data_IF_555386217572
#
_entry.id   IF_555386217572
#
_cell.length_a   1.000
_cell.length_b   1.000
_cell.length_c   1.000
_cell.angle_alpha   90.00
_cell.angle_beta   90.00
_cell.angle_gamma   90.00
#
_symmetry.space_group_name_H-M   'P 1'
#
loop_
_entity.id
_entity.type
_entity.pdbx_description
1 polymer ?
#
# COMPACT_ATOMS: atom_id res chain seq x y z
N UNK A 1 -16.91 -26.09 4.80
CA UNK A 1 -16.76 -27.15 5.18
C UNK A 1 -14.79 -27.82 5.71
N UNK A 2 -13.97 -27.69 7.31
CA UNK A 2 -12.84 -27.14 6.94
C UNK A 2 -12.35 -29.20 6.35
N UNK A 3 -10.93 -28.56 5.67
CA UNK A 3 -10.26 -29.85 5.75
C UNK A 3 -9.26 -29.76 6.83
N UNK A 4 -8.84 -30.97 6.88
CA UNK A 4 -7.78 -31.56 7.69
C UNK A 4 -6.50 -31.39 6.96
N UNK A 5 -5.18 -30.93 7.56
CA UNK A 5 -4.20 -30.75 7.29
C UNK A 5 -3.32 -31.78 8.09
N UNK A 6 -2.01 -32.46 7.89
CA UNK A 6 -0.75 -33.39 8.46
C UNK A 6 0.33 -32.48 8.74
N UNK A 7 1.00 -32.49 9.16
CA UNK A 7 2.27 -32.15 8.92
C UNK A 7 3.35 -32.62 9.98
N UNK A 8 4.73 -32.93 9.64
CA UNK A 8 5.84 -33.87 10.05
C UNK A 8 6.45 -32.32 10.29
N UNK A 9 6.74 -32.20 11.92
CA UNK A 9 7.86 -31.35 12.29
C UNK A 9 8.84 -31.63 13.25
N UNK A 10 10.10 -30.78 13.38
CA UNK A 10 10.97 -31.04 13.84
C UNK A 10 11.05 -30.11 15.31
N UNK A 11 10.82 -30.47 16.43
CA UNK A 11 11.20 -29.31 17.40
C UNK A 11 12.74 -29.22 17.52
N UNK A 12 12.42 -27.99 17.56
CA UNK A 12 13.75 -26.98 17.90
C UNK A 12 14.31 -26.69 19.68
N UNK A 13 15.80 -27.45 19.61
CA UNK A 13 16.09 -26.89 21.08
C UNK A 13 16.22 -25.35 21.12
N UNK A 14 15.97 -24.66 22.47
CA UNK A 14 15.82 -23.34 22.68
C UNK A 14 17.17 -23.34 23.49
N UNK A 15 17.52 -21.97 23.48
CA UNK A 15 18.83 -21.99 23.99
C UNK A 15 18.83 -21.84 25.71
N UNK A 16 17.77 -22.24 26.63
CA UNK A 16 18.00 -22.69 27.92
C UNK A 16 17.91 -24.45 28.01
N UNK A 17 18.09 -25.07 27.16
CA UNK A 17 18.34 -26.40 26.47
C UNK A 17 17.22 -27.08 26.53
N UNK A 18 15.68 -26.41 26.31
CA UNK A 18 14.56 -27.22 26.69
C UNK A 18 14.11 -27.04 25.17
N UNK A 19 13.84 -28.82 24.88
CA UNK A 19 13.05 -28.91 23.03
C UNK A 19 11.70 -28.23 22.85
N UNK A 20 11.66 -27.25 21.87
CA UNK A 20 10.39 -26.87 21.52
C UNK A 20 9.45 -27.01 20.41
N UNK A 21 8.33 -26.89 20.31
CA UNK A 21 7.41 -26.96 19.08
C UNK A 21 6.50 -26.10 19.34
N UNK A 22 5.94 -25.53 17.81
CA UNK A 22 5.04 -24.16 18.07
C UNK A 22 4.42 -24.48 16.78
N UNK A 23 3.23 -23.98 16.79
CA UNK A 23 2.21 -23.68 15.72
C UNK A 23 1.56 -22.74 15.74
N UNK A 24 1.93 -21.57 14.69
CA UNK A 24 0.95 -20.13 14.50
C UNK A 24 0.21 -20.75 13.53
N UNK A 25 -1.39 -20.02 13.93
CA UNK A 25 -2.14 -20.27 13.29
C UNK A 25 -2.63 -18.65 12.98
N UNK A 26 -2.86 -18.36 11.41
CA UNK A 26 -3.20 -16.94 11.52
C UNK A 26 -4.45 -16.95 10.72
N UNK A 27 -5.64 -16.17 10.82
CA UNK A 27 -6.91 -16.63 10.29
C UNK A 27 -6.75 -15.30 9.58
N UNK A 28 -6.03 -13.96 9.37
CA UNK A 28 -6.18 -13.09 8.23
C UNK A 28 -5.44 -11.90 8.73
N UNK A 29 -5.50 -11.17 7.87
CA UNK A 29 -4.72 -9.80 8.35
C UNK A 29 -5.66 -8.72 7.97
N UNK A 30 -5.65 -7.75 8.63
CA UNK A 30 -6.55 -6.34 8.53
C UNK A 30 -5.66 -4.73 8.83
N UNK A 31 -5.49 -3.95 7.62
CA UNK A 31 -4.76 -2.60 7.42
C UNK A 31 -5.49 -1.97 6.91
N UNK A 32 -4.90 -0.22 6.63
CA UNK A 32 -5.54 0.57 5.96
C UNK A 32 -4.15 0.67 5.14
N UNK A 33 -5.20 0.79 3.92
CA UNK A 33 -4.45 0.68 2.23
C UNK A 33 -4.93 2.60 1.77
N UNK A 34 -4.00 2.62 1.30
CA UNK A 34 -4.89 3.78 0.15
C UNK A 34 -4.36 3.09 -1.48
N UNK A 35 -6.04 3.39 -2.10
CA UNK A 35 -6.71 3.36 -3.46
C UNK A 35 -5.73 4.02 -3.98
N UNK A 36 -4.44 3.56 -5.08
CA UNK A 36 -4.35 4.50 -6.25
C UNK A 36 -4.79 4.27 -7.40
N UNK A 37 -4.87 3.89 -8.21
CA UNK A 37 -6.02 3.88 -9.40
C UNK A 37 -7.53 2.79 -9.37
N UNK A 38 -8.22 3.45 -10.23
CA UNK A 38 -9.71 2.69 -10.84
C UNK A 38 -9.75 2.68 -12.45
N UNK A 39 -10.06 1.93 -12.84
CA UNK A 39 -10.48 1.84 -14.25
C UNK A 39 -12.02 1.94 -14.37
N UNK A 40 -12.55 3.24 -14.80
CA UNK A 40 -13.99 2.71 -14.89
C UNK A 40 -14.60 2.33 -15.62
N UNK A 41 -13.62 1.61 -16.47
CA UNK A 41 -14.37 0.88 -17.84
C UNK A 41 -14.62 -0.52 -17.47
N UNK A 42 -13.30 -1.23 -16.44
CA UNK A 42 -13.53 -2.27 -16.28
C UNK A 42 -13.65 -2.59 -14.79
N UNK A 43 -14.13 -1.61 -13.91
CA UNK A 43 -13.56 -1.97 -12.48
C UNK A 43 -12.76 -2.16 -12.09
N UNK A 44 -11.39 -2.39 -12.51
CA UNK A 44 -10.48 -2.92 -11.73
C UNK A 44 -9.55 -1.66 -11.26
N UNK A 45 -9.09 -2.01 -9.92
CA UNK A 45 -8.31 -1.20 -9.19
C UNK A 45 -7.14 -1.78 -8.54
N UNK A 46 -6.26 -0.67 -8.35
CA UNK A 46 -4.79 -0.80 -7.92
C UNK A 46 -4.53 -0.29 -6.59
N UNK A 47 -4.23 -0.48 -5.76
CA UNK A 47 -3.25 -0.09 -4.26
C UNK A 47 -2.57 -0.49 -3.89
N UNK A 48 -1.80 0.20 -2.75
CA UNK A 48 -0.19 -0.14 -2.19
C UNK A 48 0.83 0.17 -2.96
N UNK A 49 0.65 -0.13 -3.96
CA UNK A 49 2.21 -0.01 -4.79
C UNK A 49 2.89 -0.91 -4.25
N UNK A 50 2.63 -1.91 -3.55
CA UNK A 50 3.95 -2.88 -2.99
C UNK A 50 3.07 -4.19 -2.44
N UNK A 51 3.33 -5.11 -2.36
CA UNK A 51 3.10 -6.44 -1.71
C UNK A 51 2.89 -6.03 0.10
N UNK A 52 1.85 -7.09 -0.12
CA UNK A 52 1.13 -7.16 1.44
C UNK A 52 2.10 -8.59 1.96
N UNK A 53 3.14 -8.36 2.88
CA UNK A 53 3.73 -9.37 3.89
C UNK A 53 3.95 -9.59 4.90
N UNK A 54 4.38 -10.75 5.64
CA UNK A 54 4.21 -11.20 7.02
C UNK A 54 5.51 -10.05 7.35
N UNK A 55 5.31 -9.08 8.24
CA UNK A 55 6.04 -7.95 9.23
C UNK A 55 7.68 -8.53 9.56
N UNK A 56 7.36 -9.75 10.13
CA UNK A 56 8.57 -11.13 10.74
C UNK A 56 9.30 -11.61 9.81
N UNK A 57 8.27 -12.12 8.79
CA UNK A 57 9.40 -13.10 7.47
C UNK A 57 10.08 -12.13 6.40
N UNK A 58 8.95 -11.10 6.32
CA UNK A 58 8.71 -9.90 4.84
C UNK A 58 8.48 -11.08 3.39
N UNK A 59 7.61 -12.28 4.23
CA UNK A 59 7.35 -13.05 2.58
C UNK A 59 6.21 -12.54 2.45
N UNK A 60 5.78 -12.31 1.02
CA UNK A 60 4.44 -12.04 0.45
C UNK A 60 3.68 -12.73 0.93
N UNK A 61 2.60 -12.58 0.84
CA UNK A 61 1.54 -13.40 1.95
C UNK A 61 0.41 -14.25 0.48
N UNK A 62 0.93 -15.22 0.33
CA UNK A 62 -0.14 -16.06 -0.15
C UNK A 62 -1.58 -15.68 -0.34
N UNK A 63 -2.25 -15.23 -1.21
CA UNK A 63 -3.78 -14.44 -1.30
C UNK A 63 -4.44 -15.92 -1.39
N UNK A 64 -5.32 -15.65 -0.39
CA UNK A 64 -6.49 -16.71 -0.15
C UNK A 64 -7.88 -15.82 -0.67
N UNK A 65 -8.92 -15.50 0.49
CA UNK A 65 -9.58 -14.37 0.06
C UNK A 65 -9.48 -13.31 0.47
N UNK A 66 -9.44 -12.07 -0.35
CA UNK A 66 -9.51 -10.69 0.39
C UNK A 66 -10.74 -9.88 -0.25
N UNK A 67 -10.76 -9.11 0.58
CA UNK A 67 -12.02 -7.97 0.43
C UNK A 67 -11.74 -6.55 0.87
N UNK A 68 -12.37 -5.54 0.28
CA UNK A 68 -12.77 -3.50 0.96
C UNK A 68 -13.32 -3.39 0.76
N UNK A 69 -13.31 -2.43 1.95
CA UNK A 69 -14.49 -1.97 3.13
C UNK A 69 -14.56 -0.18 2.70
N UNK A 70 -15.25 0.36 3.58
CA UNK A 70 -15.14 1.69 2.96
C UNK A 70 -14.39 1.82 4.73
N UNK A 71 -13.53 2.75 4.53
CA UNK A 71 -12.73 3.55 5.64
C UNK A 71 -12.71 4.91 5.69
N UNK A 72 -12.61 5.26 7.05
CA UNK A 72 -12.19 6.81 7.22
C UNK A 72 -11.01 6.80 8.51
N UNK A 73 -10.43 8.13 7.90
CA UNK A 73 -9.08 8.47 9.44
C UNK A 73 -9.30 9.01 10.27
N UNK A 74 -9.28 8.33 11.47
CA UNK A 74 -10.10 8.82 12.53
C UNK A 74 -8.97 9.00 13.22
N UNK A 75 -7.57 9.20 13.23
CA UNK A 75 -6.45 9.84 13.91
C UNK A 75 -5.29 9.52 12.96
N UNK A 76 -4.33 10.39 13.49
CA UNK A 76 -2.99 9.84 13.28
C UNK A 76 -1.84 9.84 14.36
N UNK A 77 -1.08 8.45 14.10
CA UNK A 77 -0.01 8.79 15.14
C UNK A 77 1.42 9.23 14.21
N UNK A 78 1.71 10.04 14.34
CA UNK A 78 2.86 11.13 14.19
C UNK A 78 3.87 10.58 13.88
N UNK A 79 5.19 9.94 12.76
CA UNK A 79 6.56 9.29 12.39
C UNK A 79 7.09 10.27 13.12
N UNK A 80 8.11 9.60 13.37
CA UNK A 80 9.83 10.58 13.77
C UNK A 80 11.20 9.32 13.58
N UNK A 81 11.55 9.86 13.90
CA UNK A 81 12.92 9.27 13.70
C UNK A 81 13.19 8.05 14.44
N UNK A 82 13.60 7.00 13.83
CA UNK A 82 13.45 5.55 14.24
C UNK A 82 11.91 5.08 14.59
N UNK A 83 10.78 5.91 14.39
CA UNK A 83 9.90 4.82 14.72
C UNK A 83 8.39 5.94 13.69
N UNK A 84 8.57 4.83 12.72
CA UNK A 84 6.96 5.21 11.47
C UNK A 84 5.82 5.47 12.69
N UNK A 85 5.31 6.40 11.82
CA UNK A 85 4.11 6.92 12.69
C UNK A 85 3.42 5.94 11.71
N UNK A 86 1.75 6.35 11.50
CA UNK A 86 0.31 5.35 10.94
C UNK A 86 -0.98 6.27 10.92
N UNK A 87 -1.35 6.21 10.08
CA UNK A 87 -2.89 6.62 9.65
C UNK A 87 -4.07 5.59 10.45
N UNK A 88 -4.26 5.96 11.59
CA UNK A 88 -5.54 5.06 12.30
C UNK A 88 -6.85 5.22 11.46
N UNK A 89 -7.52 4.01 10.88
CA UNK A 89 -8.34 4.27 10.63
C UNK A 89 -9.74 3.36 11.24
N UNK A 90 -10.75 3.79 10.83
CA UNK A 90 -12.16 3.01 11.06
C UNK A 90 -12.33 2.33 10.16
N UNK A 91 -13.02 1.06 9.85
CA UNK A 91 -13.80 0.85 8.71
C UNK A 91 -14.98 -0.10 9.28
N UNK A 92 -15.82 0.64 8.28
CA UNK A 92 -17.10 -0.03 8.31
C UNK A 92 -17.30 -1.47 7.55
N UNK A 93 -17.02 -2.79 8.55
CA UNK A 93 -16.98 -3.66 7.90
C UNK A 93 -18.72 -4.24 7.21
N UNK A 94 -19.39 -3.44 7.11
CA UNK A 94 -20.83 -4.04 6.81
C UNK A 94 -21.21 -3.50 5.37
N UNK A 95 -20.20 -2.03 4.87
CA UNK A 95 -19.62 -1.43 3.85
C UNK A 95 -18.97 -2.26 2.67
N UNK A 96 -19.17 -3.46 2.22
CA UNK A 96 -18.40 -4.14 1.41
C UNK A 96 -18.31 -3.24 0.51
N UNK A 97 -17.01 -3.16 -0.83
CA UNK A 97 -16.59 -1.97 -1.96
C UNK A 97 -16.41 -3.29 -3.22
N UNK A 98 -15.71 -4.12 -2.34
CA UNK A 98 -14.78 -5.28 -4.02
C UNK A 98 -14.38 -5.96 -3.20
N UNK A 99 -13.54 -6.73 -3.57
CA UNK A 99 -12.34 -8.10 -3.46
C UNK A 99 -11.49 -7.65 -4.15
N UNK A 100 -10.15 -8.45 -3.18
CA UNK A 100 -8.59 -8.89 -3.80
C UNK A 100 -8.38 -9.87 -4.58
N UNK A 101 -8.01 -9.65 -5.40
CA UNK A 101 -7.45 -10.82 -6.74
C UNK A 101 -6.34 -11.04 -6.53
N UNK A 102 -5.37 -9.93 -6.60
CA UNK A 102 -3.79 -10.18 -6.40
C UNK A 102 -3.26 -9.56 -5.53
N UNK A 103 -2.16 -10.31 -4.85
CA UNK A 103 -1.09 -9.52 -4.15
C UNK A 103 0.39 -9.90 -4.74
N UNK A 104 0.60 -8.72 -5.08
CA UNK A 104 2.31 -8.77 -6.20
C UNK A 104 3.29 -7.84 -5.80
N UNK A 105 4.68 -8.16 -6.33
CA UNK A 105 5.32 -6.57 -6.12
C UNK A 105 4.77 -5.31 -6.00
N UNK A 106 4.06 -5.08 -7.21
CA UNK A 106 3.44 -3.84 -7.21
C UNK A 106 2.48 -3.51 -6.68
N UNK A 107 1.82 -4.42 -6.01
CA UNK A 107 0.14 -4.00 -5.08
C UNK A 107 -0.39 -5.25 -4.53
N UNK A 108 -1.72 -4.32 -4.44
CA UNK A 108 -3.00 -5.35 -4.61
C UNK A 108 -3.81 -5.06 -5.57
N UNK A 109 -4.72 -5.69 -5.92
CA UNK A 109 -5.76 -5.74 -7.46
C UNK A 109 -6.88 -6.61 -7.09
N UNK A 110 -7.90 -5.72 -7.68
CA UNK A 110 -9.01 -6.37 -7.77
C UNK A 110 -10.27 -5.68 -8.41
N UNK A 111 -11.51 -5.96 -7.88
CA UNK A 111 -12.51 -5.31 -8.50
C UNK A 111 -13.76 -4.60 -7.93
N UNK A 112 -14.03 -3.65 -8.03
CA UNK A 112 -14.97 -2.77 -7.05
C UNK A 112 -15.31 -1.39 -8.12
N UNK A 113 -16.37 -0.80 -7.27
CA UNK A 113 -16.68 0.80 -8.00
C UNK A 113 -16.68 1.61 -6.97
N UNK A 114 -15.93 2.55 -7.98
CA UNK A 114 -15.63 3.81 -7.38
C UNK A 114 -15.87 5.37 -8.09
N UNK A 115 -16.49 6.58 -7.37
CA UNK A 115 -16.66 7.45 -8.30
C UNK A 115 -15.25 8.56 -8.51
N UNK A 116 -14.93 9.08 -9.15
CA UNK A 116 -13.53 9.62 -9.41
C UNK A 116 -13.56 10.48 -10.58
N UNK A 117 -12.91 11.41 -10.70
CA UNK A 117 -12.57 11.90 -12.21
C UNK A 117 -11.18 11.67 -12.70
N UNK A 118 -11.56 11.31 -13.90
CA UNK A 118 -10.58 10.40 -14.87
C UNK A 118 -9.52 11.19 -14.79
N UNK A 119 -8.24 10.68 -14.95
CA UNK A 119 -6.84 11.60 -15.01
C UNK A 119 -6.24 10.37 -16.15
N UNK A 120 -5.20 11.43 -16.79
CA UNK A 120 -4.46 10.62 -17.83
C UNK A 120 -3.14 9.81 -17.21
N UNK A 121 -2.28 9.06 -17.31
CA UNK A 121 -1.53 8.08 -16.82
C UNK A 121 0.17 8.93 -17.56
N UNK A 122 0.95 9.46 -16.92
CA UNK A 122 2.42 9.85 -17.65
C UNK A 122 3.65 9.02 -16.97
N UNK A 123 4.72 8.96 -17.53
CA UNK A 123 5.78 8.80 -17.18
C UNK A 123 6.40 9.53 -15.64
N UNK A 124 6.33 9.01 -14.67
CA UNK A 124 7.71 9.76 -13.75
C UNK A 124 8.90 10.14 -13.72
N UNK A 125 9.46 11.47 -13.66
CA UNK A 125 10.72 12.30 -13.92
C UNK A 125 11.02 12.63 -12.31
N UNK A 126 12.26 13.27 -12.15
CA UNK A 126 12.71 14.13 -11.56
C UNK A 126 12.36 15.61 -11.33
N UNK A 127 11.79 15.85 -9.64
CA UNK A 127 11.16 17.61 -9.75
C UNK A 127 10.25 17.08 -9.07
N UNK A 128 9.22 18.59 -9.34
CA UNK A 128 8.21 18.39 -8.76
C UNK A 128 7.19 17.68 -8.59
N UNK A 129 6.37 17.36 -7.89
CA UNK A 129 5.27 16.48 -7.58
C UNK A 129 4.67 16.67 -6.13
N UNK A 130 2.98 16.35 -6.60
CA UNK A 130 2.33 16.21 -5.05
C UNK A 130 1.75 14.57 -5.29
N UNK A 131 0.85 14.36 -4.06
CA UNK A 131 0.60 13.04 -3.51
C UNK A 131 -0.93 13.52 -3.08
N UNK A 132 -2.02 12.31 -3.41
CA UNK A 132 -3.07 12.44 -3.35
C UNK A 132 -2.98 11.78 -1.92
N UNK A 133 -4.01 12.34 -1.31
CA UNK A 133 -3.75 11.28 0.70
C UNK A 133 -4.85 11.75 1.47
N UNK A 134 -5.22 10.89 2.40
CA UNK A 134 -6.47 11.75 3.38
C UNK A 134 -5.75 11.37 4.76
N UNK A 135 -5.74 12.10 5.30
CA UNK A 135 -5.57 13.09 6.65
C UNK A 135 -6.43 12.40 7.91
N UNK A 136 -7.88 12.90 7.52
CA UNK A 136 -8.78 13.02 7.75
C UNK A 136 -10.06 12.55 7.69
N UNK A 137 -10.94 11.79 8.29
CA UNK A 137 -12.63 11.30 7.37
C UNK A 137 -11.85 10.54 6.23
N UNK A 138 -12.79 10.74 5.45
CA UNK A 138 -12.51 10.89 3.89
C UNK A 138 -12.07 11.78 2.26
N UNK A 139 -12.00 12.92 3.04
CA UNK A 139 -11.29 13.63 2.32
C UNK A 139 -9.99 13.58 1.94
N UNK A 140 -9.77 13.69 0.36
CA UNK A 140 -8.42 13.46 0.03
C UNK A 140 -8.03 15.09 -0.46
N UNK A 141 -7.06 14.88 0.03
CA UNK A 141 -6.36 15.84 0.27
C UNK A 141 -5.03 16.04 -0.99
N UNK A 142 -3.82 17.20 -1.70
CA UNK A 142 -3.04 17.12 -2.41
C UNK A 142 -2.02 17.78 -1.97
N UNK A 143 -0.99 17.13 -1.51
CA UNK A 143 0.47 17.37 -0.59
C UNK A 143 1.60 17.50 -1.81
N UNK A 144 2.37 18.87 -1.87
CA UNK A 144 3.53 18.77 -2.23
C UNK A 144 4.69 17.88 -2.14
N UNK A 145 5.70 17.15 -2.94
CA UNK A 145 6.80 16.03 -3.14
C UNK A 145 7.69 16.70 -3.91
N UNK A 146 9.24 15.99 -3.60
CA UNK A 146 9.88 16.56 -4.67
C UNK A 146 10.05 14.38 -4.89
N UNK A 147 9.97 14.20 -6.38
CA UNK A 147 10.59 13.23 -6.93
C UNK A 147 12.56 13.66 -7.28
N UNK A 148 13.25 12.89 -5.75
CA UNK A 148 14.63 12.93 -6.08
C UNK A 148 15.44 12.30 -7.19
N UNK A 149 15.18 11.17 -7.20
CA UNK A 149 15.71 10.18 -8.01
C UNK A 149 14.50 8.97 -8.69
N UNK A 150 15.50 8.83 -9.46
CA UNK A 150 14.00 7.37 -11.04
C UNK A 150 15.50 6.38 -10.14
N UNK A 151 14.99 5.48 -10.28
CA UNK A 151 16.07 3.77 -10.31
C UNK A 151 15.31 2.94 -11.63
N UNK A 152 15.86 1.94 -12.35
CA UNK A 152 15.39 0.99 -13.34
C UNK A 152 15.86 -0.46 -12.85
N UNK A 153 15.24 -1.06 -11.96
CA UNK A 153 15.60 -2.50 -11.70
C UNK A 153 15.38 -3.23 -12.10
N UNK A 154 15.51 -4.58 -12.70
CA UNK A 154 14.93 -5.59 -13.10
C UNK A 154 13.41 -5.27 -13.73
N UNK A 155 13.04 -4.17 -14.63
CA UNK A 155 12.53 -3.94 -15.21
C UNK A 155 11.45 -3.13 -14.50
N UNK A 156 11.34 -2.85 -13.72
CA UNK A 156 10.60 -1.66 -12.83
C UNK A 156 11.70 -0.40 -12.40
N UNK A 157 10.35 0.69 -12.56
CA UNK A 157 10.56 1.94 -12.74
C UNK A 157 10.37 1.87 -10.65
N UNK A 158 11.25 2.72 -10.10
CA UNK A 158 10.92 3.19 -8.54
C UNK A 158 11.35 4.63 -8.21
N UNK A 159 11.25 5.15 -7.86
CA UNK A 159 11.83 6.44 -7.15
C UNK A 159 12.29 6.93 -6.00
N UNK A 160 12.82 7.57 -5.55
CA UNK A 160 13.02 7.90 -4.05
C UNK A 160 12.01 9.54 -4.17
N UNK A 161 11.27 9.52 -3.23
CA UNK A 161 10.50 10.86 -2.67
C UNK A 161 10.94 11.65 -1.94
N UNK A 162 10.67 13.18 -1.83
CA UNK A 162 10.79 13.73 -0.54
C UNK A 162 9.59 14.30 -0.28
N UNK A 163 8.76 14.48 0.97
CA UNK A 163 7.74 15.45 0.84
C UNK A 163 8.53 16.62 1.51
N UNK A 164 8.18 17.46 0.85
CA UNK A 164 8.58 18.94 1.01
C UNK A 164 6.76 19.76 1.35
N UNK A 165 5.54 19.50 1.94
CA UNK A 165 4.30 19.82 2.44
C UNK A 165 4.29 19.81 3.68
N UNK A 166 5.21 21.41 4.00
CA UNK A 166 4.68 22.18 5.32
C UNK A 166 3.39 21.27 6.34
N UNK A 167 2.62 21.43 5.87
CA UNK A 167 0.76 21.10 6.45
C UNK A 167 1.10 19.55 6.72
N UNK A 168 1.41 18.84 5.63
CA UNK A 168 1.84 17.21 5.45
C UNK A 168 2.70 17.30 6.73
N UNK A 169 3.34 17.13 6.78
CA UNK A 169 5.07 17.34 7.53
C UNK A 169 4.64 17.89 9.29
N UNK A 170 3.83 18.71 9.25
CA UNK A 170 3.45 19.13 10.97
C UNK A 170 2.49 18.64 11.36
N UNK A 171 1.47 17.63 10.45
CA UNK A 171 0.42 16.78 11.18
C UNK A 171 1.12 15.02 11.30
N UNK A 172 1.79 14.16 10.38
CA UNK A 172 2.05 13.09 10.18
C UNK A 172 3.51 13.14 10.62
N UNK A 173 4.58 13.92 10.36
CA UNK A 173 6.12 13.81 10.60
C UNK A 173 6.76 13.37 9.40
N UNK A 174 5.64 13.39 8.09
CA UNK A 174 6.67 12.70 6.89
C UNK A 174 5.38 11.76 5.92
N UNK A 175 5.97 11.12 5.76
CA UNK A 175 5.49 9.55 5.29
C UNK A 175 5.25 8.29 6.43
N UNK A 176 3.40 8.52 6.62
CA UNK A 176 3.48 7.13 7.69
C UNK A 176 2.71 6.32 6.88
N UNK A 177 2.83 4.75 8.18
CA UNK A 177 1.93 3.90 7.40
C UNK A 177 0.27 4.20 6.93
N UNK A 178 -0.26 3.46 5.73
CA UNK A 178 -1.05 3.52 5.95
C UNK A 178 -1.68 4.82 4.59
N UNK A 179 -0.65 5.64 3.89
CA UNK A 179 0.35 6.20 2.51
C UNK A 179 0.19 5.77 2.00
N UNK A 180 0.52 4.38 1.89
CA UNK A 180 1.05 3.21 0.84
C UNK A 180 0.00 3.43 -0.59
N UNK A 181 -0.05 3.21 -1.12
CA UNK A 181 -0.68 3.47 -2.65
C UNK A 181 -1.00 4.78 -3.07
N UNK A 182 -0.60 5.84 -2.29
CA UNK A 182 -0.97 7.77 -2.21
C UNK A 182 -0.62 7.92 -3.78
N UNK A 183 -1.72 8.00 -4.91
CA UNK A 183 -1.86 8.50 -6.12
C UNK A 183 -0.13 9.67 -6.32
N UNK A 184 1.00 9.84 -7.13
CA UNK A 184 1.61 10.62 -7.27
C UNK A 184 1.31 11.26 -8.65
N UNK A 185 1.29 12.19 -8.63
CA UNK A 185 0.94 13.23 -9.54
C UNK A 185 1.81 14.08 -10.02
N UNK A 186 2.22 14.24 -11.46
CA UNK A 186 2.89 15.23 -12.22
C UNK A 186 2.66 16.18 -13.28
N UNK A 187 2.39 16.85 -13.23
CA UNK A 187 2.03 18.00 -14.39
C UNK A 187 0.83 17.39 -14.82
N UNK A 188 -0.16 17.09 -13.71
CA UNK A 188 -1.55 16.71 -13.73
C UNK A 188 -1.78 15.39 -14.28
N UNK A 189 -0.83 13.92 -14.35
CA UNK A 189 -0.76 13.09 -14.98
C UNK A 189 -0.97 11.98 -13.56
N UNK A 190 -1.34 10.99 -13.13
CA UNK A 190 -0.94 10.07 -12.78
C UNK A 190 0.19 9.14 -12.61
N UNK A 191 1.19 9.16 -11.81
CA UNK A 191 2.81 8.79 -12.96
C UNK A 191 3.69 7.67 -11.67
N UNK A 192 2.61 7.55 -10.66
CA UNK A 192 2.87 6.42 -9.84
C UNK A 192 2.11 6.03 -7.98
N UNK A 193 2.80 5.47 -7.40
CA UNK A 193 2.14 5.25 -6.40
C UNK A 193 3.27 5.66 -5.06
N UNK A 194 3.03 6.18 -3.87
CA UNK A 194 3.54 5.82 -2.90
C UNK A 194 4.23 4.31 -2.28
N UNK A 195 4.97 3.96 -1.83
CA UNK A 195 5.28 2.58 -1.23
C UNK A 195 5.55 2.34 0.37
N UNK A 196 7.11 2.69 0.35
CA UNK A 196 7.43 2.75 1.56
C UNK A 196 8.16 4.06 1.81
N UNK A 197 8.52 3.88 3.28
CA UNK A 197 8.84 5.47 4.17
C UNK A 197 10.42 4.87 4.51
N UNK A 198 11.39 5.99 5.14
CA UNK A 198 12.15 5.33 5.35
C UNK A 198 12.19 5.65 7.03
N UNK A 199 13.09 4.70 7.74
CA UNK A 199 12.97 4.52 9.01
C UNK A 199 13.52 5.92 9.33
N UNK A 200 14.66 6.57 9.10
CA UNK A 200 15.66 7.45 9.73
C UNK A 200 15.67 8.55 9.29
N UNK A 201 14.51 8.50 7.97
CA UNK A 201 13.64 10.36 7.60
C UNK A 201 12.94 10.17 7.04
N UNK A 202 11.50 10.31 7.89
CA UNK A 202 10.18 10.54 7.99
C UNK A 202 9.99 11.43 6.67
N UNK A 203 10.14 12.14 5.95
CA UNK A 203 9.84 12.86 5.18
C UNK A 203 10.07 11.93 3.70
N UNK A 204 11.07 10.94 3.39
CA UNK A 204 11.66 10.63 2.52
C UNK A 204 10.96 8.92 2.39
N UNK A 205 11.00 8.68 1.21
CA UNK A 205 10.29 7.45 0.88
C UNK A 205 10.18 6.72 -0.45
N UNK A 206 9.93 5.87 -0.51
CA UNK A 206 9.93 5.33 -2.28
C UNK A 206 8.69 5.16 -3.04
N UNK A 207 8.59 5.77 -4.33
CA UNK A 207 7.32 5.10 -5.02
C UNK A 207 7.62 4.17 -6.47
N UNK A 208 6.73 3.67 -6.55
CA UNK A 208 6.75 2.53 -8.27
C UNK A 208 6.04 3.78 -9.10
N UNK A 209 6.25 3.18 -10.22
CA UNK A 209 5.78 3.95 -11.45
C UNK A 209 4.34 3.10 -11.75
N UNK A 210 3.45 3.97 -11.91
CA UNK A 210 2.25 3.21 -12.66
C UNK A 210 1.68 2.49 -13.95
N UNK A 211 3.12 2.44 -14.98
CA UNK A 211 2.93 1.81 -16.18
C UNK A 211 3.05 0.75 -15.11
N UNK A 212 3.79 0.05 -14.26
CA UNK A 212 4.34 -1.05 -13.27
C UNK A 212 2.92 -1.93 -13.27
N UNK A 213 2.78 -0.64 -12.21
CA UNK A 213 0.86 -1.05 -11.95
C UNK A 213 0.17 -1.91 -12.95
N UNK A 214 0.03 -0.82 -13.89
CA UNK A 214 -0.81 -1.03 -14.80
C UNK A 214 -0.43 -2.36 -15.38
N UNK A 215 0.53 -2.88 -15.89
CA UNK A 215 0.92 -3.73 -16.48
C UNK A 215 0.69 -5.30 -15.56
N UNK A 216 0.44 -5.47 -14.52
CA UNK A 216 -0.42 -6.39 -13.40
C UNK A 216 -1.99 -6.57 -13.51
N UNK A 217 -2.53 -5.51 -14.16
CA UNK A 217 -3.92 -5.54 -14.36
C UNK A 217 -4.29 -6.48 -15.32
N UNK A 218 -4.09 -6.83 -16.22
CA UNK A 218 -4.39 -8.40 -17.20
C UNK A 218 -4.64 -9.15 -16.45
N UNK A 219 -3.94 -9.78 -15.36
CA UNK A 219 -4.06 -10.85 -14.37
C UNK A 219 -5.17 -10.47 -13.84
N UNK A 220 -5.96 -9.84 -13.81
CA UNK A 220 -7.31 -9.69 -12.79
C UNK A 220 -8.46 -10.11 -13.62
N UNK A 221 -9.70 -9.93 -12.91
CA UNK A 221 -11.01 -10.25 -13.38
C UNK A 221 -11.41 -9.24 -13.37
N UNK A 222 -12.37 -8.82 -14.17
CA UNK A 222 -12.95 -7.71 -13.95
C UNK A 222 -14.18 -7.62 -13.46
N UNK A 223 -14.71 -6.63 -13.09
CA UNK A 223 -16.31 -6.74 -12.38
C UNK A 223 -16.98 -6.63 -12.98
N UNK A 224 -18.17 -7.33 -12.61
CA UNK A 224 -19.33 -7.85 -13.07
C UNK A 224 -20.19 -7.04 -13.65
#
# INVERSE_FOLDING_TARGET
AGKTRQFNVAPVQATDGVWKLGLVLRDGISGVGTLTFYDPTTGIYGALGHSISDAETGTTLPLGDGSIYDAQVVGIAKGEVGSPGALNGSTDEAAFLGDIQINCGCGIYGAAQFDGKPLETGDIKTGKASIYCTLEGDTVNEYQIEVKRVYENDGLKTVLITVTDPALIAQTGGIVQGMSGSPIIQEGKLVGAVTHVFVNDPTSGYGISIQDMLEQVPMCQKAA
#
